data_IF_300010239795
#
_entry.id   IF_300010239795
#
_cell.length_a   1.000
_cell.length_b   1.000
_cell.length_c   1.000
_cell.angle_alpha   90.00
_cell.angle_beta   90.00
_cell.angle_gamma   90.00
#
_symmetry.space_group_name_H-M   'P 1'
#
loop_
_entity.id
_entity.type
_entity.pdbx_description
1 polymer ?
#
# COMPACT_ATOMS: atom_id res chain seq x y z
N UNK A 1 8.10 -10.08 -23.73
CA UNK A 1 8.27 -8.44 -24.07
C UNK A 1 7.46 -7.83 -23.72
N UNK A 2 6.59 -7.68 -24.69
CA UNK A 2 5.15 -6.59 -23.83
C UNK A 2 5.29 -6.21 -22.23
N UNK A 3 4.97 -7.36 -22.15
CA UNK A 3 4.95 -7.49 -20.25
C UNK A 3 5.65 -6.97 -20.23
N UNK A 4 6.89 -7.13 -19.87
CA UNK A 4 7.86 -6.91 -19.12
C UNK A 4 8.20 -5.35 -19.34
N UNK A 5 7.71 -4.71 -20.63
CA UNK A 5 7.91 -3.49 -21.20
C UNK A 5 6.92 -2.38 -20.22
N UNK A 6 5.72 -2.95 -19.95
CA UNK A 6 4.64 -2.16 -19.05
C UNK A 6 4.85 -2.62 -17.79
N UNK A 7 5.38 -3.46 -17.54
CA UNK A 7 5.92 -3.10 -15.77
C UNK A 7 6.65 -2.21 -15.54
N UNK A 8 8.04 -2.06 -16.62
CA UNK A 8 8.93 -0.71 -16.35
C UNK A 8 8.33 0.39 -16.23
N UNK A 9 7.49 0.86 -17.26
CA UNK A 9 6.56 1.94 -17.09
C UNK A 9 6.06 1.92 -15.55
N UNK A 10 5.12 0.80 -15.19
CA UNK A 10 4.49 1.16 -14.02
C UNK A 10 5.66 1.14 -12.53
N UNK A 11 6.27 0.78 -12.91
CA UNK A 11 7.65 1.13 -11.60
C UNK A 11 7.97 2.41 -11.80
N UNK A 12 8.56 3.04 -12.95
CA UNK A 12 9.12 4.10 -12.95
C UNK A 12 8.12 5.76 -12.38
N UNK A 13 6.90 5.29 -13.58
CA UNK A 13 6.26 6.04 -12.86
C UNK A 13 5.52 6.84 -11.48
N UNK A 14 5.50 5.70 -10.38
CA UNK A 14 4.99 6.40 -9.53
C UNK A 14 5.87 6.45 -8.66
N UNK A 15 7.13 6.22 -8.65
CA UNK A 15 8.32 7.01 -8.05
C UNK A 15 8.70 8.48 -8.51
N UNK A 16 8.72 8.64 -9.63
CA UNK A 16 8.47 10.15 -10.00
C UNK A 16 7.96 11.33 -9.83
N UNK A 17 6.51 10.75 -9.80
CA UNK A 17 4.95 11.46 -8.80
C UNK A 17 5.49 11.61 -7.05
N UNK A 18 6.21 10.90 -7.00
CA UNK A 18 6.18 10.80 -5.29
C UNK A 18 6.95 12.25 -5.10
N UNK A 19 7.52 12.17 -5.62
CA UNK A 19 8.81 13.57 -5.42
C UNK A 19 7.83 14.83 -5.63
N UNK A 20 7.08 14.88 -6.16
CA UNK A 20 6.45 16.31 -6.72
C UNK A 20 5.96 16.92 -5.08
N UNK A 21 5.67 16.00 -3.78
CA UNK A 21 4.90 16.72 -2.93
C UNK A 21 6.18 16.47 -1.60
N UNK A 22 7.14 17.02 -2.04
CA UNK A 22 7.91 16.96 -1.46
C UNK A 22 7.83 18.30 -0.02
N UNK A 23 6.57 19.19 -0.17
CA UNK A 23 6.18 19.58 0.63
C UNK A 23 5.08 19.32 1.89
N UNK A 24 4.60 17.83 1.51
CA UNK A 24 3.60 17.50 2.68
C UNK A 24 4.17 16.34 3.21
N UNK A 25 5.36 15.80 3.18
CA UNK A 25 6.06 14.71 3.35
C UNK A 25 6.34 15.06 5.12
N UNK A 26 5.21 14.46 5.63
CA UNK A 26 5.63 14.04 6.83
C UNK A 26 5.24 12.56 6.37
N UNK A 27 6.43 11.80 6.87
CA UNK A 27 6.52 10.43 6.24
C UNK A 27 6.60 9.64 7.54
N UNK A 28 5.64 8.39 7.47
CA UNK A 28 5.61 7.50 8.54
C UNK A 28 7.16 7.28 8.91
N UNK A 29 6.52 6.69 10.51
CA UNK A 29 7.66 6.59 11.00
C UNK A 29 8.95 5.00 10.08
N UNK A 30 9.51 5.14 9.99
CA UNK A 30 10.55 4.36 9.43
C UNK A 30 10.09 2.73 9.25
N UNK A 31 9.94 2.74 10.93
CA UNK A 31 9.76 1.18 11.16
C UNK A 31 8.04 1.09 10.40
N UNK A 32 7.39 1.65 10.27
CA UNK A 32 6.30 1.53 10.33
C UNK A 32 5.98 1.39 8.44
N UNK A 33 6.98 2.33 7.89
CA UNK A 33 7.45 1.81 6.41
C UNK A 33 7.70 0.65 5.69
N UNK A 34 8.85 0.04 6.82
CA UNK A 34 9.30 -1.13 6.33
C UNK A 34 8.53 -2.32 6.46
N UNK A 35 7.40 -2.14 8.21
CA UNK A 35 6.85 -3.12 7.88
C UNK A 35 5.97 -3.42 6.98
N UNK A 36 5.36 -2.14 6.54
CA UNK A 36 4.36 -2.23 5.40
C UNK A 36 4.82 -2.67 4.18
N UNK A 37 6.20 -2.34 3.75
CA UNK A 37 6.69 -2.64 2.52
C UNK A 37 6.76 -4.32 2.72
N UNK A 38 7.48 -4.64 3.58
CA UNK A 38 7.38 -6.17 4.03
C UNK A 38 6.43 -7.30 4.30
N UNK A 39 5.34 -6.64 4.17
CA UNK A 39 3.49 -7.05 4.33
C UNK A 39 3.41 -7.49 2.78
N UNK A 40 3.92 -6.22 1.67
CA UNK A 40 3.50 -6.06 0.88
C UNK A 40 4.27 -7.20 -0.06
N UNK A 41 5.21 -7.58 0.11
CA UNK A 41 6.24 -8.15 -0.11
C UNK A 41 5.86 -9.77 -0.28
N UNK A 42 5.18 -10.18 0.84
CA UNK A 42 4.91 -11.47 1.33
C UNK A 42 3.42 -11.64 0.30
N UNK A 43 3.02 -10.09 0.23
CA UNK A 43 1.70 -10.57 -0.59
C UNK A 43 2.09 -10.61 -1.83
N UNK A 44 2.61 -10.05 -2.40
CA UNK A 44 3.24 -10.48 -3.86
C UNK A 44 3.52 -11.63 -4.39
N UNK A 45 4.32 -12.53 -3.34
CA UNK A 45 4.61 -14.14 -3.69
C UNK A 45 3.22 -14.42 -3.44
N UNK A 46 2.52 -14.26 -2.73
CA UNK A 46 1.11 -14.91 -2.63
C UNK A 46 0.52 -14.84 -3.63
N UNK A 47 0.40 -13.44 -4.21
CA UNK A 47 -0.55 -13.29 -5.26
C UNK A 47 -0.04 -14.23 -6.50
N UNK A 48 1.17 -14.07 -6.75
CA UNK A 48 1.99 -14.70 -7.96
C UNK A 48 1.62 -16.48 -7.64
N UNK A 49 1.38 -16.80 -6.59
CA UNK A 49 1.31 -18.11 -6.04
C UNK A 49 -0.25 -18.46 -7.02
N UNK A 50 -0.91 -17.40 -6.35
CA UNK A 50 -2.25 -17.56 -7.08
C UNK A 50 -2.11 -17.69 -8.85
N UNK A 51 -1.62 -16.34 -8.61
CA UNK A 51 -1.73 -16.25 -10.89
C UNK A 51 -1.15 -17.94 -11.37
N UNK A 52 -0.18 -18.05 -10.95
CA UNK A 52 0.54 -19.39 -11.45
C UNK A 52 -0.97 -20.64 -11.65
N UNK A 53 -1.20 -20.67 -10.19
CA UNK A 53 -2.24 -22.00 -10.35
C UNK A 53 -3.65 -21.45 -11.25
N UNK A 54 -3.34 -20.45 -11.58
CA UNK A 54 -4.63 -20.33 -12.76
C UNK A 54 -4.22 -20.86 -14.08
N UNK A 55 -2.96 -20.93 -14.36
CA UNK A 55 -2.49 -21.51 -15.41
C UNK A 55 -2.78 -22.96 -15.70
N UNK A 56 -3.20 -23.55 -14.56
CA UNK A 56 -3.86 -25.12 -14.54
C UNK A 56 -5.23 -24.83 -14.64
N UNK A 57 -5.56 -25.98 -15.59
CA UNK A 57 -6.70 -25.77 -16.55
C UNK A 57 -8.26 -26.62 -15.44
N UNK A 58 -7.36 -27.35 -14.36
CA UNK A 58 -8.03 -27.75 -13.29
C UNK A 58 -7.89 -27.61 -12.56
N UNK A 59 -7.55 -26.10 -11.92
CA UNK A 59 -7.38 -25.09 -10.53
C UNK A 59 -9.20 -25.25 -10.13
N UNK A 60 -9.03 -25.60 -8.92
CA UNK A 60 -10.30 -25.79 -8.21
C UNK A 60 -10.65 -23.90 -7.80
N UNK A 61 -11.80 -23.56 -8.48
CA UNK A 61 -12.62 -22.07 -8.53
C UNK A 61 -12.27 -21.87 -6.84
N UNK A 62 -12.90 -22.69 -5.94
CA UNK A 62 -13.27 -22.25 -4.62
C UNK A 62 -11.60 -21.93 -3.80
N UNK A 63 -10.57 -22.74 -4.43
CA UNK A 63 -9.56 -22.56 -3.68
C UNK A 63 -9.28 -21.38 -3.98
N UNK A 64 -9.29 -21.01 -5.25
CA UNK A 64 -8.57 -19.48 -6.22
C UNK A 64 -9.17 -18.54 -5.10
N UNK A 65 -10.65 -18.58 -4.91
CA UNK A 65 -11.21 -17.41 -4.12
C UNK A 65 -10.89 -17.27 -2.96
N UNK A 66 -10.31 -18.31 -2.15
CA UNK A 66 -10.16 -18.34 -0.77
C UNK A 66 -8.66 -17.73 -0.80
N UNK A 67 -7.95 -18.45 -1.47
CA UNK A 67 -6.41 -17.32 -1.44
C UNK A 67 -6.75 -15.88 -1.53
N UNK A 68 -7.51 -15.87 -2.31
CA UNK A 68 -7.68 -13.98 -3.04
C UNK A 68 -8.36 -13.69 -1.80
N UNK A 69 -9.07 -14.19 -1.47
CA UNK A 69 -9.62 -13.28 -0.11
C UNK A 69 -8.22 -13.39 1.23
N UNK A 70 -7.13 -14.31 1.12
CA UNK A 70 -6.55 -14.12 1.92
C UNK A 70 -5.65 -13.00 1.83
N UNK A 71 -5.42 -12.58 0.67
CA UNK A 71 -4.32 -12.05 -0.12
C UNK A 71 -5.44 -10.14 0.10
N UNK A 72 -6.76 -10.18 -0.31
CA UNK A 72 -7.58 -8.74 0.70
C UNK A 72 -6.90 -8.44 2.00
N UNK A 73 -7.24 -9.75 2.43
CA UNK A 73 -6.74 -9.17 3.79
C UNK A 73 -5.61 -9.02 4.39
N UNK A 74 -4.53 -9.40 3.61
CA UNK A 74 -2.90 -9.02 4.05
C UNK A 74 -2.83 -7.34 3.19
N UNK A 75 -3.50 -7.05 2.07
CA UNK A 75 -3.05 -5.68 1.46
C UNK A 75 -4.13 -4.59 2.44
N UNK A 76 -5.15 -5.30 3.13
CA UNK A 76 -5.89 -4.16 4.51
C UNK A 76 -4.87 -4.44 5.32
N UNK A 77 -4.36 -5.14 5.75
CA UNK A 77 -3.20 -4.97 6.83
C UNK A 77 -2.27 -4.42 6.72
N UNK A 78 -1.64 -4.19 5.39
CA UNK A 78 -0.80 -3.16 5.19
C UNK A 78 -1.16 -2.18 4.61
N UNK A 79 -1.91 -1.53 4.37
CA UNK A 79 -3.40 -0.33 4.24
C UNK A 79 -3.27 0.68 5.61
N UNK A 80 -3.38 -0.85 6.78
CA UNK A 80 -3.69 -0.24 8.12
C UNK A 80 -2.09 0.07 8.68
N UNK A 81 -0.99 -0.71 8.72
CA UNK A 81 -0.31 -0.12 9.17
C UNK A 81 0.11 1.04 8.62
N UNK A 82 -0.11 1.69 7.45
CA UNK A 82 0.54 2.84 6.58
C UNK A 82 -0.16 3.65 7.08
N UNK A 83 -1.60 3.80 7.24
CA UNK A 83 -2.39 4.28 8.01
C UNK A 83 -2.13 5.16 9.06
N UNK A 84 -2.05 3.94 10.28
CA UNK A 84 -1.20 4.31 11.38
C UNK A 84 -0.28 4.88 11.86
N UNK A 85 0.78 4.35 10.67
CA UNK A 85 2.19 5.08 10.94
C UNK A 85 2.26 6.43 10.11
N UNK A 86 1.38 6.84 9.37
CA UNK A 86 0.81 8.41 9.21
C UNK A 86 -0.19 9.31 9.80
N UNK A 87 -0.84 8.46 10.50
CA UNK A 87 -1.67 9.32 12.01
C UNK A 87 -0.17 9.58 13.05
N UNK A 88 0.34 8.72 13.27
CA UNK A 88 1.10 8.66 14.17
C UNK A 88 2.07 10.08 13.79
N UNK A 89 2.55 10.60 12.76
CA UNK A 89 3.44 10.97 12.73
C UNK A 89 2.77 11.91 12.52
N UNK A 90 1.49 12.57 11.90
CA UNK A 90 1.11 13.67 11.69
C UNK A 90 0.26 14.40 13.42
N UNK A 91 0.00 13.44 13.65
CA UNK A 91 -0.77 13.65 15.51
C UNK A 91 0.67 14.35 16.31
N UNK A 92 1.48 13.39 15.91
CA UNK A 92 2.77 13.41 17.22
C UNK A 92 3.20 15.28 16.62
N UNK A 93 3.35 15.86 15.39
CA UNK A 93 3.85 17.36 15.14
C UNK A 93 2.75 18.08 15.01
N UNK A 94 1.41 18.14 14.85
CA UNK A 94 0.56 18.85 14.67
C UNK A 94 0.37 19.96 15.26
N UNK A 95 0.31 19.86 16.84
CA UNK A 95 0.48 20.93 17.92
C UNK A 95 1.42 21.70 17.53
N UNK A 96 2.91 21.29 17.48
CA UNK A 96 4.03 21.58 17.18
C UNK A 96 4.01 22.79 15.75
N UNK A 97 3.48 22.06 14.64
CA UNK A 97 3.19 22.74 13.22
C UNK A 97 2.02 23.79 13.45
N UNK A 98 1.16 23.89 14.17
CA UNK A 98 0.30 24.79 14.22
C UNK A 98 -0.86 24.51 12.83
N UNK A 99 -0.76 23.01 12.04
CA UNK A 99 -1.64 23.04 10.98
C UNK A 99 -2.45 22.03 11.18
N UNK A 100 -3.57 22.13 12.42
CA UNK A 100 -4.41 20.85 13.01
C UNK A 100 -5.66 20.89 11.57
N UNK A 101 -5.84 21.93 10.84
CA UNK A 101 -6.88 22.08 9.61
C UNK A 101 -6.07 21.52 8.62
N UNK A 102 -4.31 21.52 8.18
CA UNK A 102 -4.41 20.54 6.92
C UNK A 102 -4.57 19.19 7.32
N UNK A 103 -4.26 18.72 8.80
CA UNK A 103 -4.31 17.29 9.15
C UNK A 103 -5.44 17.33 9.53
N UNK A 104 -6.99 17.69 9.68
CA UNK A 104 -7.87 17.07 9.67
C UNK A 104 -8.56 17.10 7.77
N UNK A 105 -7.97 17.86 7.15
CA UNK A 105 -8.07 17.65 5.29
C UNK A 105 -7.70 16.50 5.35
N UNK A 106 -5.96 15.78 5.55
CA UNK A 106 -5.67 14.90 5.13
C UNK A 106 -6.48 13.78 5.85
N UNK A 107 -6.81 13.85 7.11
CA UNK A 107 -7.79 12.58 7.74
C UNK A 107 -8.97 12.17 6.50
N UNK A 108 -9.61 13.17 6.46
CA UNK A 108 -10.89 13.73 5.81
C UNK A 108 -10.61 12.88 4.30
N UNK A 109 -9.65 12.66 3.72
CA UNK A 109 -8.74 12.98 2.36
C UNK A 109 -9.02 11.04 2.24
N UNK A 110 -8.14 10.57 3.42
CA UNK A 110 -7.73 8.94 4.07
C UNK A 110 -8.85 8.30 4.23
N UNK A 111 -10.22 8.49 4.82
CA UNK A 111 -11.07 8.02 4.97
C UNK A 111 -11.81 8.11 3.69
N UNK A 112 -11.63 8.25 2.50
CA UNK A 112 -11.72 8.09 0.95
C UNK A 112 -11.48 6.68 0.82
N UNK A 113 -10.27 6.17 1.49
CA UNK A 113 -9.85 4.98 1.21
C UNK A 113 -10.16 3.49 2.15
N UNK A 114 -10.52 3.86 3.00
CA UNK A 114 -11.05 2.92 4.31
C UNK A 114 -12.78 2.55 3.88
#
# INVERSE_FOLDING_TARGET
>A
MAKETAAERLDVTPHEEAHDHAGHHLCMPEESRKRAARRLAIARGHLESIRRSLEDPDVYCVDVLRQLKAVQGALDGAAGVVLRGHLEAHVATAATRGDEKELVDELMEVFKYT
#
